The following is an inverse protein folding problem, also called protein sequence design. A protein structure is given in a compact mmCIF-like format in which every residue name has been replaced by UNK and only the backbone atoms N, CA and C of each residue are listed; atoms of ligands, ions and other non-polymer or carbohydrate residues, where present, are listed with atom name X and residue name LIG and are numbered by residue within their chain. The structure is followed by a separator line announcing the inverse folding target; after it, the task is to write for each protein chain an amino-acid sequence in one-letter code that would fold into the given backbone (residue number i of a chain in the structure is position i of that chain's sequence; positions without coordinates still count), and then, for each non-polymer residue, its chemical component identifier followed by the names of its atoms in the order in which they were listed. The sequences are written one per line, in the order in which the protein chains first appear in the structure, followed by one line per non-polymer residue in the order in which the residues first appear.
data_IF_366088849838
#
_entry.id   IF_366088849838
#
_cell.length_a   1.000
_cell.length_b   1.000
_cell.length_c   1.000
_cell.angle_alpha   90.00
_cell.angle_beta   90.00
_cell.angle_gamma   90.00
#
_symmetry.space_group_name_H-M   'P 1'
#
loop_
_entity.id
_entity.type
_entity.pdbx_description
1 polymer ?
#
# COMPACT_ATOMS: atom_id res chain seq x y z
N UNK A 1 14.05 -9.35 -26.72
CA UNK A 1 13.32 -8.75 -26.65
C UNK A 1 13.05 -7.62 -27.86
N UNK A 2 14.17 -7.35 -28.53
CA UNK A 2 14.43 -6.33 -29.23
C UNK A 2 13.71 -6.59 -30.74
N UNK A 3 13.22 -8.10 -31.06
CA UNK A 3 12.96 -8.36 -32.27
C UNK A 3 11.58 -8.76 -32.47
N UNK A 4 11.00 -9.02 -31.32
CA UNK A 4 8.91 -8.75 -31.40
C UNK A 4 8.52 -7.78 -31.58
N UNK A 5 7.93 -7.27 -32.98
CA UNK A 5 7.14 -6.05 -32.75
C UNK A 5 6.15 -5.79 -31.95
N UNK A 6 5.83 -4.48 -31.59
CA UNK A 6 5.22 -4.02 -30.21
C UNK A 6 3.74 -4.29 -30.55
N UNK A 7 3.03 -4.46 -31.82
CA UNK A 7 1.85 -5.06 -32.05
C UNK A 7 1.30 -6.42 -31.81
N UNK A 8 2.74 -7.17 -31.59
CA UNK A 8 2.76 -8.77 -31.45
C UNK A 8 2.47 -9.40 -30.00
N UNK A 9 2.77 -8.00 -29.23
CA UNK A 9 3.03 -8.49 -28.09
C UNK A 9 1.41 -8.21 -27.08
N UNK A 10 0.97 -8.66 -26.30
CA UNK A 10 -0.15 -9.08 -26.00
C UNK A 10 0.00 -8.42 -24.35
N UNK A 11 1.10 -9.14 -23.59
CA UNK A 11 1.43 -9.05 -22.74
C UNK A 11 2.88 -8.70 -22.12
N UNK A 12 3.17 -7.56 -21.49
CA UNK A 12 4.73 -7.56 -21.05
C UNK A 12 4.17 -8.62 -19.01
N UNK A 13 5.50 -8.77 -18.54
CA UNK A 13 5.21 -9.55 -17.53
C UNK A 13 6.91 -8.91 -16.83
N UNK A 14 6.54 -8.01 -15.75
CA UNK A 14 8.06 -7.71 -14.60
C UNK A 14 8.14 -7.93 -13.84
N UNK A 15 9.45 -9.35 -13.28
CA UNK A 15 8.78 -9.87 -12.28
C UNK A 15 10.33 -9.11 -11.12
N UNK A 16 9.87 -8.43 -10.11
CA UNK A 16 11.02 -7.36 -9.32
C UNK A 16 11.25 -7.98 -8.18
N UNK A 17 12.87 -8.48 -7.88
CA UNK A 17 13.08 -8.58 -6.45
C UNK A 17 13.31 -7.49 -5.65
N UNK A 18 13.05 -7.86 -3.88
CA UNK A 18 13.34 -7.00 -3.34
C UNK A 18 13.94 -7.48 -2.59
N UNK A 19 15.10 -6.97 -2.07
CA UNK A 19 16.46 -7.33 -0.95
C UNK A 19 15.94 -7.90 0.13
N UNK A 20 16.91 -8.51 0.50
CA UNK A 20 16.49 -9.02 1.98
C UNK A 20 16.91 -8.03 2.78
N UNK A 21 16.55 -7.86 4.29
CA UNK A 21 17.39 -7.13 5.26
C UNK A 21 16.97 -5.89 5.32
N UNK A 22 16.13 -5.13 4.67
CA UNK A 22 15.15 -3.82 4.51
C UNK A 22 14.39 -3.75 6.01
N UNK A 23 14.63 -2.82 6.55
CA UNK A 23 13.59 -2.48 7.85
C UNK A 23 12.44 -1.05 7.40
N UNK A 24 11.49 -1.09 7.89
CA UNK A 24 10.84 0.37 7.76
C UNK A 24 11.41 0.63 9.59
N UNK A 25 11.50 2.08 8.90
CA UNK A 25 11.16 3.36 10.24
C UNK A 25 10.41 2.91 11.41
N UNK A 26 11.10 2.37 12.55
CA UNK A 26 10.33 2.51 14.03
C UNK A 26 8.98 3.24 13.91
N UNK A 27 7.65 2.32 13.61
CA UNK A 27 6.98 3.39 14.04
C UNK A 27 5.46 2.64 14.47
N UNK A 28 4.60 3.52 15.29
CA UNK A 28 3.07 2.79 16.36
C UNK A 28 2.17 2.27 15.52
N UNK A 29 2.78 1.82 13.99
CA UNK A 29 1.30 1.02 12.91
C UNK A 29 1.88 -0.66 13.02
N UNK A 30 3.68 -0.06 13.79
CA UNK A 30 4.02 -1.73 13.86
C UNK A 30 4.13 -2.29 15.22
N UNK A 31 3.87 -1.70 16.11
CA UNK A 31 4.56 -1.74 17.74
C UNK A 31 3.07 -2.75 18.06
N UNK A 32 3.47 -3.71 18.36
CA UNK A 32 2.73 -4.92 18.98
C UNK A 32 3.49 -5.10 20.69
N UNK A 33 2.37 -6.24 21.00
CA UNK A 33 2.53 -6.09 22.56
C UNK A 33 3.61 -8.19 22.87
N UNK A 34 3.36 -8.02 23.52
CA UNK A 34 4.73 -9.80 24.03
C UNK A 34 3.86 -10.56 23.18
N UNK A 35 2.08 -10.47 23.22
CA UNK A 35 1.56 -11.79 22.60
C UNK A 35 1.28 -11.41 20.62
N UNK A 36 1.97 -10.71 20.41
CA UNK A 36 2.07 -10.19 19.15
C UNK A 36 0.96 -9.98 18.62
N UNK A 37 0.20 -9.38 19.37
CA UNK A 37 -0.98 -8.49 18.70
C UNK A 37 -0.85 -6.95 18.65
N UNK A 38 -1.29 -6.28 17.85
CA UNK A 38 -1.16 -4.38 17.34
C UNK A 38 -1.62 -3.99 18.59
N UNK A 39 -0.91 -3.20 19.23
CA UNK A 39 -1.28 -1.95 20.41
C UNK A 39 -2.15 -1.23 19.76
N UNK A 40 -2.03 -0.43 18.34
CA UNK A 40 -2.42 0.54 18.15
C UNK A 40 -3.43 0.61 16.75
N UNK A 41 -4.12 -0.80 16.49
CA UNK A 41 -5.01 -1.03 15.44
C UNK A 41 -6.22 -1.08 15.69
N UNK A 42 -6.69 -0.78 17.27
CA UNK A 42 -7.95 -0.69 17.40
C UNK A 42 -8.28 0.41 18.64
N UNK A 43 -7.92 1.64 18.26
CA UNK A 43 -7.56 3.04 19.25
C UNK A 43 -9.20 3.20 19.72
N UNK A 44 -9.85 3.11 20.87
CA UNK A 44 -10.72 4.15 21.63
C UNK A 44 -10.23 4.98 21.72
N UNK A 45 -11.66 6.08 22.55
CA UNK A 45 -11.74 7.49 22.54
C UNK A 45 -10.92 7.70 23.70
N UNK A 46 -11.04 6.69 25.14
CA UNK A 46 -10.02 7.27 26.43
C UNK A 46 -8.07 6.86 25.76
N UNK A 47 -7.69 5.35 24.64
CA UNK A 47 -6.78 5.79 24.73
C UNK A 47 -6.14 7.00 23.73
N UNK A 48 -7.32 7.63 23.13
CA UNK A 48 -6.88 9.08 22.46
C UNK A 48 -6.68 10.52 22.91
N UNK A 49 -7.05 10.09 23.90
CA UNK A 49 -7.23 11.54 25.27
C UNK A 49 -5.98 11.61 24.95
N UNK A 50 -4.54 11.27 25.51
CA UNK A 50 -3.02 11.71 25.19
C UNK A 50 -2.55 12.02 24.24
N UNK A 51 -3.24 11.43 23.21
CA UNK A 51 -2.73 11.23 21.39
C UNK A 51 -3.18 12.89 20.70
N UNK A 52 -1.69 13.13 20.47
CA UNK A 52 -1.96 14.66 19.64
C UNK A 52 -1.29 14.77 18.62
N UNK A 53 0.10 13.96 18.54
CA UNK A 53 0.69 13.95 17.58
C UNK A 53 1.24 12.28 17.49
N UNK A 54 2.13 12.15 16.34
CA UNK A 54 2.71 10.40 16.09
C UNK A 54 3.52 10.44 17.34
N UNK A 55 4.47 10.86 18.04
CA UNK A 55 5.54 11.02 19.30
C UNK A 55 4.80 10.74 20.54
N UNK A 56 3.43 11.06 20.51
CA UNK A 56 2.85 10.65 22.24
C UNK A 56 2.45 8.53 22.23
N UNK A 57 2.74 8.26 20.76
CA UNK A 57 2.40 7.05 20.92
C UNK A 57 3.91 6.58 21.95
N UNK A 58 3.69 5.99 22.83
CA UNK A 58 4.61 5.21 24.13
C UNK A 58 5.43 4.23 23.11
N UNK A 59 4.91 3.37 22.42
CA UNK A 59 5.75 1.58 21.96
C UNK A 59 6.08 1.95 20.10
N UNK A 60 7.08 1.82 19.79
CA UNK A 60 6.73 1.70 18.02
C UNK A 60 7.36 0.40 17.82
N UNK A 61 7.15 -0.24 16.49
CA UNK A 61 7.66 -1.13 16.49
C UNK A 61 8.40 -1.10 14.51
N UNK A 62 8.80 -2.22 14.11
CA UNK A 62 9.21 -2.19 12.46
C UNK A 62 9.16 -3.45 12.38
N UNK A 63 9.39 -3.87 11.24
CA UNK A 63 9.12 -5.19 10.17
C UNK A 63 10.15 -5.11 9.09
N UNK A 64 10.66 -6.01 8.36
CA UNK A 64 11.06 -6.40 7.44
C UNK A 64 10.24 -5.14 5.95
N UNK A 65 11.05 -5.30 5.02
CA UNK A 65 10.23 -4.94 3.88
C UNK A 65 10.31 -5.87 3.12
N UNK A 66 8.98 -6.48 2.33
CA UNK A 66 8.84 -7.35 1.95
C UNK A 66 7.88 -7.19 0.64
N UNK A 67 8.17 -8.05 -0.71
CA UNK A 67 6.92 -8.06 -1.73
C UNK A 67 5.53 -7.26 -2.35
N UNK A 68 4.86 -7.82 -0.50
CA UNK A 68 3.74 -7.54 -0.32
C UNK A 68 3.52 -6.09 -0.07
N UNK A 69 4.86 -5.64 0.70
CA UNK A 69 4.13 -3.85 0.42
C UNK A 69 4.49 -3.66 -0.83
N UNK A 70 4.67 -3.78 -2.26
CA UNK A 70 4.91 -2.88 -3.19
C UNK A 70 3.74 -3.30 -3.55
N UNK A 71 2.92 -4.42 -3.86
CA UNK A 71 1.49 -5.72 -4.17
C UNK A 71 0.52 -4.30 -3.83
N UNK A 72 0.65 -3.95 -2.34
CA UNK A 72 -0.03 -3.25 -1.17
C UNK A 72 -0.33 -1.67 -1.83
N UNK A 73 1.26 -1.66 -2.33
CA UNK A 73 1.13 0.06 -2.78
C UNK A 73 0.17 0.19 -4.22
N UNK A 74 0.92 -0.80 -5.11
CA UNK A 74 -0.12 -0.90 -6.53
C UNK A 74 -2.00 -0.86 -6.43
N UNK A 75 -2.10 -1.72 -5.02
CA UNK A 75 -3.50 -1.98 -5.04
C UNK A 75 -4.13 -0.94 -4.77
N UNK A 76 -3.14 0.21 -4.07
CA UNK A 76 -3.58 1.60 -3.20
C UNK A 76 -3.89 2.26 -4.19
N UNK A 77 -3.36 2.52 -5.42
CA UNK A 77 -3.51 3.33 -6.63
C UNK A 77 -4.82 3.70 -7.13
N UNK A 78 -5.46 1.79 -6.78
CA UNK A 78 -7.34 2.10 -6.80
C UNK A 78 -8.13 2.20 -5.79
N UNK A 79 -7.51 2.62 -4.55
CA UNK A 79 -8.34 2.85 -3.70
C UNK A 79 -9.71 4.13 -3.67
N UNK A 80 -10.44 4.10 -3.77
CA UNK A 80 -11.86 4.65 -3.62
C UNK A 80 -11.63 5.87 -2.92
N UNK A 81 -10.90 5.96 -1.60
CA UNK A 81 -10.76 7.23 -0.79
C UNK A 81 -9.80 8.06 -0.90
N UNK A 82 -8.59 7.41 -2.03
CA UNK A 82 -7.18 8.08 -1.85
C UNK A 82 -6.82 8.68 -2.92
N UNK A 83 -7.75 8.99 -3.85
CA UNK A 83 -8.01 9.95 -5.39
C UNK A 83 -6.30 9.99 -6.09
N UNK A 84 -5.51 8.62 -6.14
CA UNK A 84 -3.94 8.90 -6.96
C UNK A 84 -4.43 9.32 -8.18
N UNK A 85 -3.41 10.45 -8.18
CA UNK A 85 -3.12 11.28 -9.95
C UNK A 85 -2.63 10.14 -10.97
N UNK A 86 -2.06 9.14 -10.50
CA UNK A 86 -1.42 8.35 -11.48
C UNK A 86 -2.20 7.34 -12.01
N UNK A 87 -3.30 7.41 -11.13
CA UNK A 87 -4.50 6.09 -11.72
C UNK A 87 -4.74 5.96 -13.14
N UNK A 88 -5.31 7.12 -13.08
CA UNK A 88 -5.96 6.98 -14.98
C UNK A 88 -4.79 6.42 -15.53
N UNK A 89 -3.88 7.10 -15.73
CA UNK A 89 -2.44 6.27 -16.31
C UNK A 89 -1.80 5.00 -16.03
N UNK A 90 -1.99 4.58 -14.67
CA UNK A 90 -1.87 3.23 -14.76
C UNK A 90 -2.82 2.00 -15.05
N UNK A 91 -3.96 1.70 -15.07
CA UNK A 91 -5.29 1.30 -15.36
C UNK A 91 -5.00 1.08 -16.83
N UNK A 92 -4.78 1.84 -17.79
CA UNK A 92 -4.03 1.92 -18.75
C UNK A 92 -3.59 0.59 -19.46
N UNK A 93 -2.16 0.74 -18.36
CA UNK A 93 -1.50 -0.61 -18.76
C UNK A 93 -1.45 -1.53 -17.49
N UNK A 94 -1.79 -1.05 -16.79
CA UNK A 94 -1.98 -2.62 -15.34
C UNK A 94 -3.35 -3.63 -15.73
N UNK A 95 -2.81 -4.63 -16.01
CA UNK A 95 -3.75 -5.61 -16.42
C UNK A 95 -4.98 -5.42 -15.06
N UNK A 96 -6.37 -5.14 -15.20
CA UNK A 96 -7.10 -5.26 -14.19
C UNK A 96 -7.52 -4.32 -13.03
N UNK A 97 -6.44 -3.69 -13.47
CA UNK A 97 -6.41 -1.84 -12.45
C UNK A 97 -7.56 -2.00 -12.48
N UNK A 98 -8.55 -1.40 -13.61
CA UNK A 98 -9.72 -0.19 -13.84
C UNK A 98 -10.58 -1.28 -13.30
N UNK A 99 -10.73 -2.31 -13.64
CA UNK A 99 -11.71 -3.29 -12.95
C UNK A 99 -12.03 -3.53 -11.64
N UNK A 100 -10.69 -3.66 -11.23
CA UNK A 100 -10.32 -3.76 -9.14
C UNK A 100 -10.77 -2.34 -8.58
N UNK A 101 -10.72 -1.26 -9.75
CA UNK A 101 -11.29 0.09 -8.64
C UNK A 101 -12.26 -0.08 -8.87
N UNK A 102 -13.55 -0.47 -9.86
CA UNK A 102 -14.87 -0.26 -10.03
C UNK A 102 -15.42 -1.47 -8.77
N UNK A 103 -14.89 -2.99 -9.04
CA UNK A 103 -15.19 -3.45 -7.60
C UNK A 103 -14.96 -2.93 -6.40
N UNK A 104 -13.77 -2.22 -5.90
CA UNK A 104 -13.50 -1.41 -4.61
C UNK A 104 -14.15 -0.60 -4.21
N UNK A 105 -14.82 0.06 -5.17
CA UNK A 105 -16.29 1.68 -5.69
C UNK A 105 -17.20 0.64 -4.95
N UNK A 106 -17.98 -0.27 -5.39
CA UNK A 106 -18.90 -1.03 -5.25
C UNK A 106 -19.14 -1.50 -4.02
N UNK A 107 -17.72 -2.16 -3.11
CA UNK A 107 -17.74 -3.27 -1.74
C UNK A 107 -17.63 -1.97 -0.68
N UNK A 108 -16.87 -0.40 -0.82
CA UNK A 108 -17.17 0.68 -0.49
C UNK A 108 -18.47 1.23 -0.40
N UNK A 109 -19.10 0.98 -1.17
CA UNK A 109 -20.53 1.56 -0.99
C UNK A 109 -21.81 1.04 -0.18
N UNK A 110 -21.43 -0.77 -0.54
CA UNK A 110 -22.09 -1.44 -0.03
C UNK A 110 -21.81 -1.56 1.47
N UNK A 111 -20.72 -1.27 1.93
CA UNK A 111 -20.04 -1.40 3.54
C UNK A 111 -20.73 -0.20 4.38
N UNK A 112 -21.57 0.84 3.22
CA UNK A 112 -21.38 2.53 3.98
C UNK A 112 -21.71 2.45 5.33
N UNK A 113 -21.67 1.80 6.33
CA UNK A 113 -22.47 1.92 7.50
C UNK A 113 -21.38 1.58 8.72
N UNK A 114 -20.02 2.77 8.76
CA UNK A 114 -19.38 2.14 9.97
C UNK A 114 -17.89 1.55 9.42
N UNK A 115 -17.58 1.15 8.53
CA UNK A 115 -16.14 0.46 8.51
C UNK A 115 -15.41 1.98 7.74
N UNK A 116 -14.37 2.14 8.65
CA UNK A 116 -13.47 2.88 7.93
C UNK A 116 -12.03 2.31 7.24
N UNK A 117 -12.19 1.12 7.33
CA UNK A 117 -10.63 0.12 6.66
C UNK A 117 -11.32 -0.55 5.60
N UNK A 118 -10.78 -0.45 4.76
CA UNK A 118 -10.90 -1.47 3.66
C UNK A 118 -9.65 -2.15 3.43
N UNK A 119 -9.76 -4.08 3.77
CA UNK A 119 -8.56 -4.13 3.43
C UNK A 119 -8.14 -5.06 2.42
N UNK A 120 -7.15 -4.67 1.68
CA UNK A 120 -7.16 -4.62 0.01
C UNK A 120 -6.38 -5.64 -0.05
N UNK A 121 -5.91 -6.44 0.86
CA UNK A 121 -5.45 -8.39 0.91
C UNK A 121 -6.25 -9.00 0.57
N UNK A 122 -8.15 -9.03 1.47
CA UNK A 122 -8.96 -9.77 0.51
C UNK A 122 -9.44 -9.78 -0.67
N UNK A 123 -8.49 -8.61 -1.42
CA UNK A 123 -9.07 -8.32 -3.03
C UNK A 123 -8.46 -8.80 -3.73
N UNK A 124 -7.93 -9.66 -4.61
CA UNK A 124 -6.64 -10.09 -5.80
C UNK A 124 -7.07 -8.86 -6.90
N UNK A 125 -5.82 -8.70 -7.34
CA UNK A 125 -5.61 -7.80 -8.58
C UNK A 125 -5.06 -8.63 -9.24
N UNK A 126 -6.09 -9.13 -10.58
CA UNK A 126 -5.21 -9.74 -11.97
C UNK A 126 -3.77 -9.37 -12.11
N UNK A 127 -3.53 -8.12 -12.27
CA UNK A 127 -2.14 -8.08 -13.06
C UNK A 127 -1.30 -7.75 -11.98
N UNK A 128 -1.18 -8.26 -10.95
CA UNK A 128 -0.16 -8.28 -9.54
C UNK A 128 -0.61 -9.15 -8.53
N UNK A 129 0.78 -9.85 -8.89
CA UNK A 129 0.75 -10.93 -7.35
C UNK A 129 2.28 -10.98 -7.10
N UNK A 130 1.68 -11.27 -5.61
CA UNK A 130 3.42 -12.02 -4.58
C UNK A 130 3.63 -13.28 -5.20
N UNK A 131 4.66 -13.63 -5.89
CA UNK A 131 5.43 -14.90 -6.13
C UNK A 131 6.32 -16.03 -4.91
N UNK A 132 7.27 -14.74 -4.16
CA UNK A 132 7.35 -15.36 -2.85
C UNK A 132 7.86 -14.00 -2.07
N UNK A 133 8.41 -13.98 -0.92
CA UNK A 133 8.50 -12.90 0.49
C UNK A 133 9.57 -11.69 -0.47
N UNK A 134 10.01 -12.02 -1.13
CA UNK A 134 11.34 -11.01 -1.14
C UNK A 134 10.99 -10.93 -3.33
N UNK A 135 9.93 -11.25 -3.79
CA UNK A 135 9.44 -11.30 -5.22
C UNK A 135 8.26 -11.20 -5.48
N UNK A 136 7.72 -10.34 -6.32
CA UNK A 136 6.59 -10.10 -6.83
C UNK A 136 6.58 -9.69 -8.74
N UNK A 137 5.34 -9.89 -8.96
CA UNK A 137 5.33 -9.40 -11.00
C UNK A 137 4.13 -8.76 -11.05
N UNK A 138 4.18 -8.01 -12.08
CA UNK A 138 3.27 -6.85 -12.62
C UNK A 138 3.31 -7.37 -13.87
N UNK A 139 1.94 -7.64 -14.84
CA UNK A 139 1.45 -7.71 -15.67
C UNK A 139 1.03 -6.45 -16.50
N UNK A 140 1.56 -5.96 -17.40
CA UNK A 140 1.22 -5.01 -18.11
C UNK A 140 0.60 -5.54 -19.42
N UNK A 141 -0.41 -4.72 -20.29
CA UNK A 141 -0.92 -4.51 -21.91
C UNK A 141 0.25 -3.54 -22.11
N UNK A 142 0.47 -5.13 -23.59
CA UNK A 142 1.12 -4.51 -24.69
C UNK A 142 2.66 -4.49 -23.97
N UNK A 143 3.77 -3.67 -25.12
CA UNK A 143 4.97 -3.72 -24.57
C UNK A 143 5.31 -2.12 -24.47
N UNK A 144 5.87 -1.84 -23.24
CA UNK A 144 6.09 -0.30 -22.67
C UNK A 144 7.52 -0.85 -21.62
N UNK A 145 8.55 -0.61 -22.08
CA UNK A 145 10.15 -0.66 -21.64
C UNK A 145 10.01 0.48 -20.56
N UNK A 146 9.26 1.81 -21.13
CA UNK A 146 9.63 1.98 -20.06
C UNK A 146 9.27 2.42 -18.61
N UNK A 147 8.16 1.15 -18.32
CA UNK A 147 7.01 1.18 -17.36
C UNK A 147 8.22 1.01 -15.93
N UNK A 148 9.42 0.28 -16.35
CA UNK A 148 10.12 0.01 -15.27
C UNK A 148 10.88 1.74 -14.43
N UNK A 149 10.75 2.66 -15.53
CA UNK A 149 11.17 4.66 -14.86
C UNK A 149 9.81 4.71 -13.95
N UNK A 150 8.54 3.89 -14.10
CA UNK A 150 7.63 4.65 -13.14
C UNK A 150 7.90 3.90 -11.73
N UNK A 151 7.89 2.40 -11.89
CA UNK A 151 8.60 1.83 -10.47
C UNK A 151 9.48 2.64 -9.64
N UNK A 152 10.22 3.24 -10.13
CA UNK A 152 11.24 4.10 -9.35
C UNK A 152 10.37 5.52 -9.08
N UNK A 153 8.89 5.84 -9.14
CA UNK A 153 8.42 7.29 -8.74
C UNK A 153 7.92 7.01 -6.99
N UNK A 154 7.63 8.09 -6.66
CA UNK A 154 7.16 7.99 -5.45
C UNK A 154 5.54 7.30 -5.23
N UNK A 155 5.06 7.11 -6.23
CA UNK A 155 3.46 6.46 -6.46
C UNK A 155 3.50 5.27 -6.15
N UNK A 156 4.85 4.36 -6.32
CA UNK A 156 5.21 3.00 -6.09
C UNK A 156 6.12 2.88 -5.07
N UNK A 157 6.57 3.76 -4.05
CA UNK A 157 7.26 3.41 -2.98
C UNK A 157 5.84 2.69 -1.91
N UNK A 158 7.24 1.53 -1.41
CA UNK A 158 6.39 0.36 -1.00
C UNK A 158 5.65 0.81 0.58
N UNK A 159 4.15 0.54 1.04
CA UNK A 159 3.70 0.86 2.16
C UNK A 159 3.12 -0.33 2.62
N UNK A 160 3.66 -0.21 3.74
CA UNK A 160 2.82 -1.62 4.84
C UNK A 160 1.71 -1.65 4.97
N UNK A 161 0.48 -2.29 4.73
CA UNK A 161 -0.87 -2.57 5.22
C UNK A 161 -1.23 -2.10 6.48
N UNK A 162 -0.27 -2.46 7.57
CA UNK A 162 -0.67 -1.97 8.90
C UNK A 162 -0.97 -0.48 9.12
N UNK A 163 -0.08 0.44 7.80
CA UNK A 163 -0.04 1.92 8.18
C UNK A 163 -1.13 1.93 7.68
N UNK A 164 -1.89 1.67 6.55
CA UNK A 164 -3.42 1.89 6.23
C UNK A 164 -4.26 1.33 7.02
N UNK A 165 -4.42 0.12 7.76
CA UNK A 165 -5.07 -0.04 9.08
C UNK A 165 -4.80 1.22 10.00
N UNK A 166 -3.68 1.73 10.64
CA UNK A 166 -3.63 2.61 11.69
C UNK A 166 -4.13 3.89 11.70
N UNK A 167 -4.01 4.59 10.08
CA UNK A 167 -4.35 5.76 9.74
C UNK A 167 -5.96 6.13 9.39
N UNK A 168 -6.67 4.49 9.03
CA UNK A 168 -7.86 4.93 9.06
C UNK A 168 -8.88 4.96 10.32
N UNK A 169 -8.29 4.90 11.07
CA UNK A 169 -9.03 5.13 12.24
C UNK A 169 -9.58 6.47 12.88
N UNK A 170 -10.96 6.56 12.75
CA UNK A 170 -11.85 8.00 12.67
C UNK A 170 -10.81 9.08 13.70
N UNK A 171 -10.41 8.20 15.13
CA UNK A 171 -10.18 9.31 15.83
C UNK A 171 -8.39 9.92 15.60
N UNK A 172 -8.07 9.14 14.85
CA UNK A 172 -6.54 9.64 14.01
C UNK A 172 -6.78 10.92 12.95
N UNK A 173 -7.76 10.14 12.37
CA UNK A 173 -8.04 11.66 11.28
C UNK A 173 -8.53 12.86 11.88
N UNK A 174 -9.47 12.33 12.67
CA UNK A 174 -10.20 14.00 13.93
C UNK A 174 -9.06 14.39 13.79
N UNK A 175 -7.92 14.06 14.45
CA UNK A 175 -6.55 14.53 15.15
C UNK A 175 -5.55 15.20 14.12
N UNK A 176 -6.34 14.82 12.60
CA UNK A 176 -5.24 15.19 11.49
C UNK A 176 -3.74 14.63 11.92
N UNK A 177 -3.85 13.21 12.37
CA UNK A 177 -2.67 12.08 12.40
C UNK A 177 -2.61 11.44 11.09
N UNK A 178 -2.55 12.10 9.85
CA UNK A 178 -2.44 10.78 8.83
C UNK A 178 -0.91 10.52 8.18
N UNK A 179 -1.15 9.62 7.19
CA UNK A 179 0.11 9.03 6.62
C UNK A 179 0.63 10.35 5.67
N UNK A 180 0.15 11.25 5.15
CA UNK A 180 0.38 12.41 4.51
C UNK A 180 1.82 12.79 5.56
N UNK A 181 1.56 13.34 6.88
CA UNK A 181 2.15 14.07 7.79
C UNK A 181 3.24 13.60 8.37
N UNK A 182 2.81 12.05 8.62
CA UNK A 182 3.69 10.80 9.10
C UNK A 182 3.82 9.65 8.61
N UNK A 183 4.26 10.03 7.13
CA UNK A 183 5.17 8.21 6.33
C UNK A 183 5.85 7.69 7.36
N UNK A 184 5.62 6.39 6.51
CA UNK A 184 6.55 5.59 6.96
C UNK A 184 7.67 5.09 5.89
N UNK A 185 8.63 5.03 6.09
CA UNK A 185 9.80 4.30 5.11
C UNK A 185 10.73 3.56 5.70
N UNK A 186 11.75 3.20 4.75
CA UNK A 186 12.86 2.17 4.56
C UNK A 186 13.84 3.38 4.66
N UNK A 187 13.73 4.70 4.55
CA UNK A 187 14.92 5.76 4.53
C UNK A 187 15.97 5.68 5.73
N UNK A 188 17.30 6.81 5.39
CA UNK A 188 17.93 6.97 7.01
C UNK A 188 17.39 8.08 7.77
N UNK A 189 16.17 8.93 7.00
CA UNK A 189 16.02 10.32 7.66
C UNK A 189 14.27 9.68 8.27
N UNK A 190 14.21 9.89 9.05
CA UNK A 190 12.62 10.31 9.66
C UNK A 190 11.95 11.50 9.91
N UNK A 191 10.67 11.98 9.54
CA UNK A 191 10.20 13.01 9.86
C UNK A 191 9.77 13.59 10.84
#
# INVERSE_FOLDING_TARGET
GDQIKDTDVAFSIYQISVKPGILFQPHPALAKNEEGDWLYHNLNNQKLTSIFKLSDFSQTGTRELIAEDYVHQIKRLAHPKLHSPIFGLMADYIVGLREYANELRQINQDQNEGRTYLDLRDYPLEGVSVIDTYKYQIKIKGKYPQFIYWLAMPFFAPIPWESDRFYSQPGLIQKNITLDWYPIGTGPYML
#
